data_IF_836368892210
#
_entry.id   IF_836368892210
#
_cell.length_a   1.000
_cell.length_b   1.000
_cell.length_c   1.000
_cell.angle_alpha   90.00
_cell.angle_beta   90.00
_cell.angle_gamma   90.00
#
_symmetry.space_group_name_H-M   'P 1'
#
loop_
_entity.id
_entity.type
_entity.pdbx_description
1 polymer ?
#
# COMPACT_ATOMS: atom_id res chain seq x y z
N UNK A 1 3.35 10.45 43.35
CA UNK A 1 4.06 9.63 42.58
C UNK A 1 3.31 9.70 41.20
N UNK A 2 3.92 10.49 40.28
CA UNK A 2 3.57 10.80 38.88
C UNK A 2 3.10 9.85 37.95
N UNK A 3 2.20 9.92 37.34
CA UNK A 3 2.08 9.05 36.37
C UNK A 3 3.12 8.82 35.58
N UNK A 4 3.31 7.78 34.78
CA UNK A 4 4.10 7.44 33.56
C UNK A 4 3.50 8.12 32.37
N UNK A 5 4.00 9.45 31.52
CA UNK A 5 3.59 10.09 30.82
C UNK A 5 3.84 9.77 29.34
N UNK A 6 3.87 8.40 29.30
CA UNK A 6 4.54 7.88 28.10
C UNK A 6 3.44 6.95 27.24
N UNK A 7 3.64 7.47 25.96
CA UNK A 7 2.20 6.46 24.88
C UNK A 7 3.22 4.74 24.67
N UNK A 8 2.58 4.19 24.97
CA UNK A 8 2.73 2.59 24.66
C UNK A 8 1.90 2.17 23.49
N UNK A 9 3.07 2.27 22.34
CA UNK A 9 2.69 1.52 21.30
C UNK A 9 3.06 0.32 20.97
N UNK A 10 2.28 -0.43 20.72
CA UNK A 10 2.72 -1.57 20.06
C UNK A 10 2.44 -1.69 18.42
N UNK A 11 2.99 -2.28 17.77
CA UNK A 11 3.89 -2.32 16.53
C UNK A 11 3.54 -3.78 16.08
N UNK A 12 3.08 -4.63 15.01
CA UNK A 12 2.88 -5.59 14.39
C UNK A 12 3.94 -5.19 13.13
N UNK A 13 4.85 -6.24 12.98
CA UNK A 13 6.13 -6.15 11.60
C UNK A 13 5.18 -6.96 10.24
N UNK A 14 6.18 -7.08 9.37
CA UNK A 14 5.16 -7.56 8.40
C UNK A 14 5.99 -9.31 8.54
N UNK A 15 6.68 -9.44 9.36
CA UNK A 15 7.51 -11.27 9.74
C UNK A 15 6.68 -11.73 10.88
N UNK A 16 5.35 -10.86 11.33
CA UNK A 16 4.08 -11.16 12.55
C UNK A 16 5.46 -10.88 13.78
N UNK A 17 6.50 -10.34 13.86
CA UNK A 17 7.05 -9.71 15.58
C UNK A 17 6.26 -8.27 15.83
N UNK A 18 5.68 -8.64 17.06
CA UNK A 18 5.23 -7.68 17.83
C UNK A 18 6.34 -6.75 18.34
N UNK A 19 6.49 -5.64 18.58
CA UNK A 19 7.47 -4.51 19.09
C UNK A 19 6.88 -3.46 19.81
N UNK A 20 7.17 -3.78 20.95
CA UNK A 20 6.71 -2.11 21.76
C UNK A 20 7.75 -1.25 21.77
N UNK A 21 7.20 -0.28 21.55
CA UNK A 21 7.92 1.40 21.39
C UNK A 21 7.16 2.46 22.78
N UNK A 22 8.14 2.55 23.75
CA UNK A 22 7.36 3.72 24.34
C UNK A 22 8.18 4.86 23.79
N UNK A 23 7.10 6.28 24.36
CA UNK A 23 7.16 7.62 22.98
C UNK A 23 6.84 8.61 24.29
N UNK A 24 7.27 9.67 24.40
CA UNK A 24 6.52 10.65 25.07
C UNK A 24 5.21 10.89 24.36
N UNK A 25 4.08 11.54 24.95
CA UNK A 25 2.84 11.57 25.55
C UNK A 25 2.83 12.21 23.92
N UNK A 26 3.37 13.09 23.44
CA UNK A 26 3.00 14.37 22.45
C UNK A 26 3.72 13.79 21.16
N UNK A 27 4.39 12.30 20.83
CA UNK A 27 5.41 12.40 19.86
C UNK A 27 4.36 12.08 18.76
N UNK A 28 4.97 12.43 17.76
CA UNK A 28 4.53 12.26 16.34
C UNK A 28 4.77 11.24 15.42
N UNK A 29 3.47 10.65 14.57
CA UNK A 29 3.53 9.87 14.21
C UNK A 29 5.41 9.00 13.13
N UNK A 30 5.95 10.11 13.14
CA UNK A 30 7.07 9.99 12.98
C UNK A 30 8.40 9.21 13.46
N UNK A 31 7.81 9.57 14.80
CA UNK A 31 8.79 9.16 15.66
C UNK A 31 8.58 7.76 15.90
N UNK A 32 7.68 7.09 16.01
CA UNK A 32 7.06 6.06 16.29
C UNK A 32 7.82 5.52 14.75
N UNK A 33 7.58 5.97 13.41
CA UNK A 33 7.62 5.36 12.39
C UNK A 33 9.56 4.46 12.23
N UNK A 34 10.23 6.11 12.69
CA UNK A 34 11.59 6.14 12.65
C UNK A 34 12.29 5.05 13.26
N UNK A 35 11.71 4.91 14.43
CA UNK A 35 11.98 4.18 15.69
C UNK A 35 12.19 2.82 15.32
N UNK A 36 11.11 2.05 14.30
CA UNK A 36 10.54 1.07 14.03
C UNK A 36 11.36 0.61 12.50
N UNK A 37 11.73 1.66 11.46
CA UNK A 37 12.20 1.72 10.34
C UNK A 37 14.31 1.03 11.07
N UNK A 38 14.27 1.88 11.84
CA UNK A 38 15.77 1.79 12.69
C UNK A 38 15.98 0.46 13.36
N UNK A 39 14.59 0.24 13.65
CA UNK A 39 14.76 -1.00 14.56
C UNK A 39 15.24 -2.07 13.35
N UNK A 40 14.74 -2.12 12.25
CA UNK A 40 14.21 -3.39 11.68
C UNK A 40 15.73 -3.47 10.34
N UNK A 41 16.40 -2.07 10.57
CA UNK A 41 17.39 -1.36 9.42
C UNK A 41 16.91 -1.05 7.67
N UNK A 42 15.60 -0.46 8.01
CA UNK A 42 15.11 -0.67 6.14
C UNK A 42 15.68 0.76 5.99
N UNK A 43 16.61 1.18 5.34
CA UNK A 43 16.49 2.67 4.52
C UNK A 43 15.41 3.04 3.52
N UNK A 44 15.61 2.18 2.67
CA UNK A 44 14.18 2.73 1.97
C UNK A 44 12.82 2.44 2.41
N UNK A 45 13.04 3.59 3.69
CA UNK A 45 11.43 3.41 4.42
C UNK A 45 10.30 4.42 3.61
N UNK A 46 11.01 4.83 2.61
CA UNK A 46 9.46 5.78 1.66
C UNK A 46 8.48 5.13 1.58
N UNK A 47 9.09 3.33 1.27
CA UNK A 47 7.57 2.81 0.54
C UNK A 47 6.42 2.08 1.62
N UNK A 48 6.85 2.68 2.86
CA UNK A 48 6.31 1.58 3.80
C UNK A 48 5.81 2.81 4.91
N UNK A 49 4.97 2.42 5.46
CA UNK A 49 4.11 3.14 6.84
C UNK A 49 3.64 2.32 7.95
N UNK A 50 2.87 3.20 9.12
CA UNK A 50 2.19 2.91 10.08
C UNK A 50 0.21 2.65 9.71
N UNK A 51 -0.08 1.70 9.50
CA UNK A 51 -1.34 1.69 9.28
C UNK A 51 -1.96 1.25 10.93
N UNK A 52 -3.04 1.61 11.26
CA UNK A 52 -4.22 1.47 12.59
C UNK A 52 -5.71 1.06 12.02
N UNK A 53 -6.79 0.31 12.68
CA UNK A 53 -7.76 -0.34 12.60
C UNK A 53 -8.50 1.35 13.04
N UNK A 54 -9.31 2.08 12.67
CA UNK A 54 -9.95 2.98 12.61
C UNK A 54 -11.48 2.40 13.64
N UNK A 55 -11.55 2.64 14.93
CA UNK A 55 -12.50 2.29 15.51
C UNK A 55 -14.25 2.52 14.76
N UNK A 56 -14.27 3.68 14.23
CA UNK A 56 -15.12 4.32 13.78
C UNK A 56 -16.08 3.36 12.39
N UNK A 57 -15.00 2.75 11.82
CA UNK A 57 -15.66 2.22 10.51
C UNK A 57 -14.83 0.48 10.27
N UNK A 58 -14.10 0.25 11.35
CA UNK A 58 -13.45 -1.04 11.36
C UNK A 58 -12.05 -0.86 10.35
N UNK A 59 -12.26 0.21 9.35
CA UNK A 59 -11.31 0.02 8.47
C UNK A 59 -9.53 0.91 8.38
N UNK A 60 -8.57 -0.06 8.14
CA UNK A 60 -7.11 0.25 7.89
C UNK A 60 -7.06 2.15 7.52
N UNK A 61 -6.86 2.62 8.31
CA UNK A 61 -6.00 4.24 8.27
C UNK A 61 -4.59 4.10 8.36
N UNK A 62 -3.99 4.99 7.64
CA UNK A 62 -2.66 5.21 7.94
C UNK A 62 -2.67 6.13 8.54
N UNK A 63 -1.52 6.54 9.72
CA UNK A 63 -0.94 7.14 11.05
C UNK A 63 -0.50 8.07 10.08
N UNK A 64 -0.69 9.53 10.37
CA UNK A 64 -0.28 10.79 9.88
C UNK A 64 0.89 10.71 10.45
N UNK A 65 2.23 11.04 9.56
CA UNK A 65 3.86 11.34 10.34
C UNK A 65 3.62 12.56 11.19
N UNK A 66 3.05 13.70 10.70
CA UNK A 66 3.14 15.32 10.39
C UNK A 66 2.46 15.38 12.46
N UNK A 67 1.60 14.49 12.91
CA UNK A 67 0.49 14.60 14.11
C UNK A 67 0.78 13.85 14.96
N UNK A 68 0.65 14.37 16.27
CA UNK A 68 0.68 13.93 17.63
C UNK A 68 -0.17 12.25 17.60
N UNK A 69 0.41 11.24 17.71
CA UNK A 69 -0.23 9.83 17.88
C UNK A 69 -1.31 9.97 18.36
N UNK A 70 -1.47 10.66 20.04
CA UNK A 70 -2.34 10.45 20.85
C UNK A 70 -3.81 11.50 20.28
N UNK A 71 -3.58 12.25 18.80
CA UNK A 71 -4.99 13.31 18.37
C UNK A 71 -5.53 12.35 17.24
N UNK A 72 -4.25 11.15 16.97
CA UNK A 72 -5.41 10.18 15.66
C UNK A 72 -5.66 8.89 16.70
N UNK A 73 -5.67 8.25 17.75
CA UNK A 73 -6.54 7.10 17.85
C UNK A 73 -6.83 7.69 19.47
N UNK A 74 -7.43 7.11 20.25
CA UNK A 74 -8.51 7.59 21.09
C UNK A 74 -7.76 6.57 22.45
N UNK A 75 -8.02 5.62 22.12
CA UNK A 75 -7.74 4.65 23.32
C UNK A 75 -6.51 4.11 23.19
N UNK A 76 -5.68 3.68 24.49
CA UNK A 76 -4.70 2.55 24.49
C UNK A 76 -5.52 1.28 24.96
N UNK A 77 -4.01 0.40 24.63
CA UNK A 77 -2.95 0.55 23.89
C UNK A 77 -2.94 0.63 22.43
N UNK A 78 -2.39 1.40 21.67
CA UNK A 78 -2.08 1.94 20.52
C UNK A 78 -1.20 0.97 20.11
N UNK A 79 -2.46 0.52 18.99
CA UNK A 79 -1.32 -0.93 17.80
C UNK A 79 -1.57 -0.38 17.00
N UNK A 80 -0.52 -0.43 16.23
CA UNK A 80 -0.17 -0.42 14.55
C UNK A 80 0.22 -1.46 13.49
N UNK A 81 0.18 -1.55 12.98
CA UNK A 81 0.79 -2.73 11.75
C UNK A 81 2.21 -1.71 10.71
N UNK A 82 2.95 -2.21 10.90
CA UNK A 82 3.89 -2.03 9.55
C UNK A 82 3.57 -2.55 8.11
N UNK A 83 3.51 -2.01 7.37
CA UNK A 83 2.89 -2.27 6.12
C UNK A 83 3.46 -1.25 5.05
N UNK A 84 3.76 -1.97 3.91
CA UNK A 84 4.03 -1.46 2.51
C UNK A 84 2.85 -0.55 2.13
N UNK A 85 3.38 0.93 2.20
CA UNK A 85 2.29 2.13 1.80
C UNK A 85 1.87 2.52 0.02
N UNK A 86 3.54 2.15 -0.49
CA UNK A 86 3.42 2.05 -1.99
C UNK A 86 4.50 1.13 -2.59
N UNK A 87 3.53 0.40 -3.49
CA UNK A 87 4.02 -0.24 -4.08
C UNK A 87 5.09 -0.30 -5.35
N UNK A 88 6.40 -0.66 -5.46
CA UNK A 88 6.92 0.31 -6.98
C UNK A 88 6.69 -1.04 -8.22
N UNK A 89 6.18 0.02 -9.34
CA UNK A 89 6.30 -0.95 -10.54
C UNK A 89 7.10 -1.41 -10.42
N UNK A 90 8.36 -1.36 -10.22
CA UNK A 90 9.48 -2.33 -10.62
C UNK A 90 9.84 -2.65 -8.68
N UNK A 91 9.40 -3.39 -8.36
CA UNK A 91 10.18 -4.09 -7.05
C UNK A 91 11.52 -4.81 -6.86
N UNK A 92 12.16 -5.34 -8.55
CA UNK A 92 13.30 -5.90 -8.20
C UNK A 92 14.32 -5.12 -8.33
N UNK A 93 14.07 -3.60 -8.61
CA UNK A 93 14.79 -2.59 -8.76
C UNK A 93 14.88 -1.73 -7.29
N UNK A 94 14.54 -2.36 -6.03
CA UNK A 94 14.71 -1.83 -5.09
C UNK A 94 16.23 -2.22 -4.41
N UNK A 95 16.77 -1.47 -3.96
CA UNK A 95 18.55 -1.56 -3.38
C UNK A 95 18.62 -2.58 -2.60
N UNK A 96 17.92 -2.63 -1.39
CA UNK A 96 18.66 -3.28 -0.43
C UNK A 96 17.70 -4.15 -0.13
N UNK A 97 18.34 -5.43 0.26
CA UNK A 97 17.62 -6.92 0.31
C UNK A 97 16.58 -7.25 1.17
N UNK A 98 16.39 -6.64 2.60
CA UNK A 98 15.50 -6.11 3.41
C UNK A 98 14.52 -5.90 2.85
N UNK A 99 14.23 -4.66 1.70
CA UNK A 99 13.23 -4.25 1.76
C UNK A 99 12.62 -5.14 0.64
N UNK A 100 13.19 -5.70 -0.39
CA UNK A 100 12.63 -6.58 -1.34
C UNK A 100 11.83 -7.60 -0.59
N UNK A 101 12.67 -8.24 0.93
CA UNK A 101 12.13 -8.96 1.28
C UNK A 101 10.46 -8.90 2.24
N UNK A 102 11.12 -7.32 2.84
CA UNK A 102 9.88 -6.96 3.47
C UNK A 102 8.58 -6.81 2.21
N UNK A 103 8.74 -6.57 1.20
CA UNK A 103 7.86 -6.02 0.18
C UNK A 103 7.27 -7.95 -0.37
N UNK A 104 8.07 -8.67 -0.59
CA UNK A 104 7.69 -10.30 -0.67
C UNK A 104 6.53 -10.68 0.64
N UNK A 105 7.05 -10.75 1.74
CA UNK A 105 6.26 -10.74 3.16
C UNK A 105 4.70 -9.61 2.82
N UNK A 106 4.97 -8.77 2.92
CA UNK A 106 3.49 -7.76 2.56
C UNK A 106 2.56 -8.58 1.51
N UNK A 107 3.23 -9.01 0.38
CA UNK A 107 2.48 -9.67 -1.25
C UNK A 107 1.82 -10.75 -0.96
N UNK A 108 2.55 -11.95 0.09
CA UNK A 108 2.41 -13.06 0.96
C UNK A 108 0.87 -12.46 1.63
N UNK A 109 1.35 -11.40 2.29
CA UNK A 109 -0.36 -11.05 3.06
C UNK A 109 -0.83 -10.78 2.68
N UNK A 110 -1.08 -10.18 1.45
CA UNK A 110 -2.20 -9.92 0.35
C UNK A 110 -2.85 -11.13 -0.38
N UNK A 111 -2.33 -11.85 -0.69
CA UNK A 111 -2.57 -13.48 -1.17
C UNK A 111 -3.27 -14.06 -0.43
N UNK A 112 -2.75 -14.10 1.11
CA UNK A 112 -3.30 -14.83 2.07
C UNK A 112 -4.93 -14.31 2.36
N UNK A 113 -5.11 -12.85 2.46
CA UNK A 113 -6.15 -12.05 3.06
C UNK A 113 -6.88 -11.70 1.98
N UNK A 114 -6.40 -12.54 0.60
CA UNK A 114 -7.67 -12.13 -0.62
C UNK A 114 -7.36 -10.86 -1.58
N UNK A 115 -6.83 -9.94 -0.66
CA UNK A 115 -6.31 -8.77 -1.55
C UNK A 115 -5.65 -8.66 -3.07
N UNK A 116 -4.74 -9.62 -2.90
CA UNK A 116 -3.78 -10.18 -4.07
C UNK A 116 -4.90 -11.48 -4.98
N UNK A 117 -5.22 -10.88 -6.22
CA UNK A 117 -5.97 -13.05 -6.72
C UNK A 117 -5.33 -12.91 -7.76
N UNK A 118 -4.84 -14.55 -7.51
CA UNK A 118 -4.49 -14.78 -8.45
C UNK A 118 -4.78 -16.10 -9.00
N UNK A 119 -4.86 -16.95 -10.30
CA UNK A 119 -5.40 -18.45 -10.47
C UNK A 119 -4.17 -19.23 -9.36
N UNK A 120 -5.12 -20.75 -9.39
CA UNK A 120 -4.07 -21.57 -8.78
C UNK A 120 -2.68 -21.88 -9.03
N UNK A 121 -2.37 -21.90 -10.56
CA UNK A 121 -0.85 -21.83 -11.13
C UNK A 121 -0.12 -21.25 -10.25
N UNK A 122 -0.42 -19.83 -10.53
CA UNK A 122 0.45 -18.51 -10.44
C UNK A 122 0.53 -18.47 -8.44
N UNK A 123 -0.69 -19.14 -7.76
CA UNK A 123 -0.86 -19.67 -6.44
C UNK A 123 0.59 -20.64 -6.30
N UNK A 124 0.69 -21.84 -6.81
CA UNK A 124 1.31 -22.60 -6.96
C UNK A 124 2.85 -22.40 -7.62
N UNK A 125 2.87 -21.30 -8.71
CA UNK A 125 4.23 -20.93 -9.11
C UNK A 125 4.75 -19.86 -7.56
N UNK A 126 3.94 -18.82 -7.32
CA UNK A 126 4.65 -17.97 -6.22
C UNK A 126 5.00 -18.66 -4.77
N UNK A 127 4.09 -19.58 -4.54
CA UNK A 127 4.19 -20.96 -3.16
C UNK A 127 5.76 -21.59 -3.45
N UNK A 128 5.87 -21.75 -4.58
CA UNK A 128 7.22 -22.69 -5.02
C UNK A 128 8.59 -21.62 -4.89
N UNK A 129 8.60 -20.70 -4.97
CA UNK A 129 9.72 -19.04 -4.62
C UNK A 129 9.98 -19.11 -2.98
N UNK A 130 8.55 -19.38 -2.16
CA UNK A 130 8.57 -19.25 -0.76
C UNK A 130 9.20 -20.28 -0.21
N UNK A 131 9.08 -21.82 -0.75
CA UNK A 131 9.17 -22.62 -0.36
C UNK A 131 11.01 -22.75 -0.83
N UNK A 132 11.41 -22.36 -1.97
CA UNK A 132 12.87 -22.49 -2.59
C UNK A 132 13.52 -21.39 -1.31
N UNK A 133 13.21 -20.70 -1.32
CA UNK A 133 13.37 -19.30 -0.35
C UNK A 133 14.27 -20.10 1.17
N UNK A 134 12.98 -20.77 1.40
CA UNK A 134 12.84 -21.79 3.06
C UNK A 134 13.99 -22.62 2.69
N UNK A 135 13.47 -23.57 2.44
CA UNK A 135 14.16 -25.16 2.59
C UNK A 135 15.58 -25.42 1.39
N UNK A 136 15.74 -24.22 0.93
CA UNK A 136 16.98 -24.52 -0.17
C UNK A 136 16.12 -25.65 -1.12
N UNK A 137 17.35 -25.89 -2.32
CA UNK A 137 17.03 -27.17 -3.56
C UNK A 137 16.42 -28.35 -2.70
N UNK A 138 15.06 -28.84 -3.90
CA UNK A 138 14.43 -29.95 -3.68
C UNK A 138 15.25 -31.35 -3.44
N UNK A 139 15.68 -31.82 -2.44
CA UNK A 139 15.93 -33.06 -1.58
C UNK A 139 15.07 -33.98 -1.74
N UNK A 140 14.84 -35.53 -2.24
CA UNK A 140 14.27 -36.71 -2.35
C UNK A 140 14.19 -37.42 -1.12
N UNK A 141 15.33 -37.24 -0.49
CA UNK A 141 15.63 -37.83 0.76
C UNK A 141 15.05 -37.34 1.89
N UNK A 142 15.08 -35.87 1.83
CA UNK A 142 14.45 -34.66 3.03
C UNK A 142 12.97 -34.24 2.58
N UNK A 143 12.67 -34.30 1.41
CA UNK A 143 11.40 -34.09 1.36
C UNK A 143 10.43 -35.36 0.93
N UNK A 144 10.85 -36.28 0.66
CA UNK A 144 9.85 -37.44 0.29
C UNK A 144 9.62 -37.47 -1.34
N UNK A 145 8.49 -38.23 -1.45
CA UNK A 145 8.04 -38.23 -2.67
C UNK A 145 6.94 -37.72 -3.16
N UNK A 146 6.45 -37.02 -2.13
CA UNK A 146 5.07 -36.55 -2.69
C UNK A 146 5.02 -35.06 -1.48
N UNK A 147 3.70 -34.19 -1.86
CA UNK A 147 3.45 -32.62 -1.53
C UNK A 147 3.26 -32.56 -0.17
N UNK A 148 3.72 -33.49 0.62
CA UNK A 148 3.48 -33.85 2.07
C UNK A 148 4.71 -32.77 3.06
N UNK A 149 5.69 -32.70 2.93
CA UNK A 149 6.27 -31.74 3.55
C UNK A 149 5.81 -30.19 2.89
N UNK A 150 5.17 -30.22 2.36
CA UNK A 150 4.39 -28.65 2.03
C UNK A 150 3.22 -28.31 2.80
N UNK A 151 2.85 -29.30 3.97
CA UNK A 151 1.42 -29.04 4.86
C UNK A 151 1.41 -28.48 5.45
N UNK A 152 2.71 -27.81 6.07
CA UNK A 152 2.86 -26.70 7.19
C UNK A 152 2.91 -25.67 6.26
N UNK A 153 2.98 -25.47 5.29
CA UNK A 153 3.17 -23.72 4.67
C UNK A 153 1.67 -23.48 4.57
N UNK A 154 1.63 -21.71 3.86
CA UNK A 154 -0.21 -21.63 3.89
C UNK A 154 0.08 -20.97 2.76
N UNK A 155 -0.06 -21.03 1.15
CA UNK A 155 -0.11 -20.28 0.38
C UNK A 155 -1.29 -19.58 -0.58
N UNK A 156 -2.36 -19.92 0.37
CA UNK A 156 -3.85 -19.23 0.14
C UNK A 156 -4.81 -19.99 1.30
N UNK A 157 -6.16 -19.29 1.32
CA UNK A 157 -6.59 -19.50 2.85
C UNK A 157 -7.15 -21.25 2.47
N UNK A 158 -7.70 -21.75 1.03
CA UNK A 158 -8.30 -22.80 0.88
C UNK A 158 -7.27 -24.15 0.68
N UNK A 159 -6.06 -23.66 0.11
CA UNK A 159 -4.75 -24.83 -0.07
C UNK A 159 -5.48 -26.03 -0.42
N UNK A 160 -5.92 -26.14 -1.99
CA UNK A 160 -6.35 -27.50 -2.32
C UNK A 160 -5.22 -28.03 -2.83
N UNK A 161 -5.47 -29.67 -2.34
CA UNK A 161 -4.78 -30.52 -3.16
C UNK A 161 -3.69 -29.95 -4.56
N UNK A 162 -4.26 -30.31 -5.18
CA UNK A 162 -3.73 -30.24 -7.04
C UNK A 162 -2.80 -29.08 -6.60
N UNK A 163 -3.10 -27.59 -5.90
CA UNK A 163 -2.04 -26.35 -5.76
C UNK A 163 -0.63 -27.10 -5.39
N UNK A 164 -0.74 -27.90 -4.06
CA UNK A 164 0.21 -28.32 -3.09
C UNK A 164 1.04 -29.18 -4.01
N UNK A 165 0.40 -30.00 -4.92
CA UNK A 165 1.11 -30.26 -5.94
C UNK A 165 2.11 -29.80 -7.52
N UNK A 166 1.30 -29.08 -8.00
CA UNK A 166 2.11 -27.86 -8.63
C UNK A 166 3.36 -27.40 -7.83
N UNK A 167 2.97 -26.72 -6.91
CA UNK A 167 3.79 -26.43 -5.59
C UNK A 167 5.20 -27.51 -5.85
N UNK A 168 5.04 -28.57 -5.35
CA UNK A 168 6.36 -29.32 -5.40
C UNK A 168 6.62 -29.43 -6.58
N UNK A 169 6.18 -29.63 -8.07
CA UNK A 169 6.71 -29.72 -9.10
C UNK A 169 7.27 -28.61 -9.52
N UNK A 170 6.61 -27.86 -9.41
CA UNK A 170 8.16 -26.35 -9.27
C UNK A 170 9.33 -26.35 -8.28
N UNK A 171 8.89 -26.46 -7.52
CA UNK A 171 10.08 -26.32 -6.40
C UNK A 171 11.29 -27.57 -6.89
N UNK A 172 10.98 -28.40 -7.71
CA UNK A 172 11.93 -29.18 -8.37
C UNK A 172 12.77 -29.15 -9.25
N UNK A 173 12.51 -28.02 -9.86
CA UNK A 173 12.83 -27.23 -11.15
C UNK A 173 13.37 -26.15 -10.60
N UNK A 174 13.58 -25.54 -9.78
CA UNK A 174 14.34 -23.71 -8.87
C UNK A 174 15.56 -24.34 -8.47
N UNK A 175 16.40 -25.74 -8.61
CA UNK A 175 17.75 -26.08 -8.00
C UNK A 175 18.90 -25.34 -8.03
N UNK A 176 19.58 -24.77 -7.48
CA UNK A 176 20.57 -23.60 -7.51
C UNK A 176 20.23 -22.11 -7.26
N UNK A 177 19.30 -22.14 -7.26
CA UNK A 177 17.99 -20.73 -6.56
C UNK A 177 18.46 -20.26 -5.15
N UNK A 178 19.26 -18.98 -5.34
CA UNK A 178 19.45 -18.95 -3.79
C UNK A 178 18.37 -18.41 -3.09
N UNK A 179 17.84 -17.55 -1.55
CA UNK A 179 16.82 -17.10 -1.01
C UNK A 179 16.45 -15.59 -2.21
N UNK A 180 17.51 -14.93 -2.32
CA UNK A 180 17.47 -14.01 -3.09
C UNK A 180 16.83 -13.64 -3.70
N UNK A 181 17.34 -14.89 -4.92
CA UNK A 181 17.06 -15.22 -6.68
C UNK A 181 15.68 -15.47 -6.61
N UNK A 182 14.98 -16.23 -5.43
CA UNK A 182 13.87 -17.11 -5.21
C UNK A 182 12.87 -15.68 -4.98
N UNK A 183 13.17 -15.14 -3.90
CA UNK A 183 12.49 -13.10 -3.65
C UNK A 183 12.16 -12.57 -4.96
N UNK A 184 13.47 -12.49 -5.76
CA UNK A 184 13.43 -11.50 -7.30
C UNK A 184 12.54 -12.19 -8.38
N UNK A 185 12.30 -13.47 -8.32
CA UNK A 185 11.67 -14.15 -9.31
C UNK A 185 9.67 -14.23 -8.52
N UNK A 186 9.73 -14.30 -7.11
CA UNK A 186 8.78 -13.70 -6.78
C UNK A 186 7.96 -12.31 -6.72
N UNK A 187 8.64 -11.87 -6.67
CA UNK A 187 8.50 -9.97 -6.93
C UNK A 187 8.23 -9.65 -8.57
N UNK A 188 8.75 -10.38 -9.86
CA UNK A 188 8.69 -9.97 -10.96
C UNK A 188 7.40 -10.79 -11.65
N UNK A 189 7.04 -12.12 -10.19
CA UNK A 189 5.76 -12.64 -11.17
C UNK A 189 4.37 -11.57 -10.74
N UNK A 190 4.60 -11.27 -8.78
CA UNK A 190 3.87 -10.62 -8.10
C UNK A 190 3.52 -9.85 -8.65
N UNK A 191 4.12 -8.59 -9.43
CA UNK A 191 4.35 -7.54 -9.68
C UNK A 191 2.65 -7.28 -11.00
N UNK A 192 2.71 -8.89 -12.20
CA UNK A 192 2.03 -8.36 -13.08
C UNK A 192 0.97 -8.83 -12.60
N UNK A 193 0.45 -9.12 -11.59
CA UNK A 193 -0.83 -9.35 -11.05
C UNK A 193 -2.03 -7.98 -11.62
N UNK A 194 -3.49 -8.29 -11.71
CA UNK A 194 -3.69 -6.87 -11.72
C UNK A 194 -3.93 -6.27 -11.07
N UNK A 195 -3.96 -6.62 -9.44
CA UNK A 195 -4.16 -5.95 -8.20
C UNK A 195 -3.42 -5.48 -6.87
N UNK A 196 -1.69 -6.01 -8.01
CA UNK A 196 -0.48 -5.52 -7.30
C UNK A 196 -0.58 -4.17 -6.60
N UNK A 197 -0.68 -3.79 -5.90
CA UNK A 197 -0.75 -2.94 -5.25
C UNK A 197 -1.48 -2.06 -5.44
N UNK A 198 -2.94 -2.36 -5.70
CA UNK A 198 -4.07 -1.51 -5.58
C UNK A 198 -4.82 -1.29 -4.42
N UNK A 199 -4.98 -0.17 -4.07
CA UNK A 199 -5.90 0.06 -3.04
C UNK A 199 -7.27 0.53 -3.67
N UNK A 200 -8.46 -0.64 -3.31
CA UNK A 200 -9.56 -0.80 -3.36
C UNK A 200 -10.31 -0.02 -2.65
N UNK A 201 -11.52 0.44 -3.14
CA UNK A 201 -12.92 1.32 -2.50
C UNK A 201 -13.88 1.04 -2.75
N UNK A 202 -15.11 0.74 -2.06
CA UNK A 202 -16.17 0.31 -3.12
C UNK A 202 -17.29 2.43 -2.70
N UNK A 203 -17.61 2.26 -4.05
CA UNK A 203 -18.14 3.51 -4.60
C UNK A 203 -19.66 3.05 -5.44
N UNK A 204 -20.37 4.14 -5.44
CA UNK A 204 -21.50 4.08 -6.60
C UNK A 204 -21.21 4.98 -7.63
N UNK A 205 -21.32 4.91 -9.12
CA UNK A 205 -21.36 6.07 -9.98
C UNK A 205 -22.27 6.86 -10.26
N UNK A 206 -22.82 7.64 -11.01
CA UNK A 206 -23.06 8.86 -11.22
C UNK A 206 -24.68 8.42 -11.76
N UNK A 207 -24.41 6.66 -12.04
CA UNK A 207 -26.24 5.94 -12.53
C UNK A 207 -26.77 5.41 -11.58
N UNK A 208 -25.81 5.11 -10.10
CA UNK A 208 -26.17 4.38 -9.08
C UNK A 208 -25.52 3.12 -8.87
N UNK A 209 -24.54 2.82 -9.94
CA UNK A 209 -24.45 1.26 -10.17
C UNK A 209 -23.61 1.02 -8.93
N UNK A 210 -22.79 -0.29 -8.38
CA UNK A 210 -21.99 -0.53 -7.45
C UNK A 210 -20.56 -0.16 -8.35
N UNK A 211 -19.49 0.18 -8.31
CA UNK A 211 -18.49 0.03 -8.48
C UNK A 211 -16.83 0.30 -7.43
N UNK A 212 -15.85 -0.10 -7.61
CA UNK A 212 -14.80 0.02 -7.07
C UNK A 212 -13.96 0.39 -7.77
N UNK A 213 -13.45 1.68 -6.84
CA UNK A 213 -12.03 2.68 -7.08
C UNK A 213 -10.84 2.12 -6.63
N UNK A 214 -9.93 1.93 -7.48
CA UNK A 214 -9.05 1.07 -7.45
C UNK A 214 -7.40 2.34 -7.40
N UNK A 215 -6.90 2.91 -6.35
CA UNK A 215 -5.73 3.50 -6.52
C UNK A 215 -4.37 2.91 -6.59
N UNK A 216 -3.20 2.89 -7.68
CA UNK A 216 -1.86 2.53 -7.53
C UNK A 216 -0.73 3.48 -7.79
N UNK A 217 0.20 2.70 -7.80
CA UNK A 217 1.32 3.61 -9.01
C UNK A 217 1.54 4.44 -9.78
N UNK A 218 0.25 3.21 -10.82
CA UNK A 218 0.43 3.75 -12.02
C UNK A 218 -1.01 4.84 -12.37
N UNK A 219 -1.86 4.79 -11.34
CA UNK A 219 -3.27 5.79 -11.39
C UNK A 219 -4.37 5.20 -10.68
N UNK A 220 -5.31 5.16 -11.37
CA UNK A 220 -6.80 5.13 -10.57
C UNK A 220 -7.57 4.58 -11.99
N UNK A 221 -7.96 3.15 -11.23
CA UNK A 221 -8.71 2.23 -11.61
C UNK A 221 -9.84 2.01 -11.47
N UNK A 222 -10.81 1.70 -12.19
CA UNK A 222 -12.47 1.70 -12.49
C UNK A 222 -13.31 0.16 -12.48
N UNK A 223 -13.35 -0.63 -11.78
CA UNK A 223 -14.26 -1.72 -11.35
C UNK A 223 -15.64 -1.76 -10.99
N UNK A 224 -16.05 -2.63 -11.92
CA UNK A 224 -17.64 -3.00 -12.20
C UNK A 224 -17.50 -4.74 -12.18
N UNK A 225 -18.32 -5.21 -11.49
CA UNK A 225 -18.77 -6.56 -11.48
C UNK A 225 -16.92 -7.19 -11.62
N UNK A 226 -16.40 -6.60 -11.00
CA UNK A 226 -15.11 -7.38 -10.83
C UNK A 226 -13.99 -7.22 -11.87
N UNK A 227 -14.23 -6.51 -13.22
CA UNK A 227 -13.68 -6.31 -14.27
C UNK A 227 -13.53 -4.95 -14.29
N UNK A 228 -12.05 -4.77 -14.73
CA UNK A 228 -11.60 -3.60 -15.02
C UNK A 228 -12.17 -2.88 -16.04
N UNK A 229 -12.66 -1.34 -15.87
CA UNK A 229 -13.16 -0.58 -16.96
C UNK A 229 -12.74 0.44 -17.33
N UNK A 230 -12.14 0.80 -16.81
CA UNK A 230 -11.35 2.02 -16.57
C UNK A 230 -10.09 2.31 -16.15
N UNK A 231 -8.62 2.76 -16.93
CA UNK A 231 -7.76 2.81 -16.43
C UNK A 231 -7.49 4.62 -16.91
N UNK A 232 -7.38 5.42 -15.48
CA UNK A 232 -7.20 6.57 -15.53
C UNK A 232 -5.43 6.96 -15.37
N UNK A 233 -4.27 7.00 -15.95
CA UNK A 233 -2.79 6.87 -15.81
C UNK A 233 -2.59 8.40 -15.23
N UNK A 234 -1.80 8.42 -14.45
CA UNK A 234 -1.60 9.79 -13.74
C UNK A 234 -1.79 10.95 -14.65
N UNK A 235 -0.74 10.77 -15.62
CA UNK A 235 -0.79 11.90 -16.52
C UNK A 235 -1.73 12.64 -16.90
N UNK A 236 -2.74 11.67 -17.23
CA UNK A 236 -4.18 12.03 -17.71
C UNK A 236 -5.39 12.96 -16.76
N UNK A 237 -5.04 12.50 -15.49
CA UNK A 237 -5.49 13.33 -14.33
C UNK A 237 -5.43 14.91 -13.92
N UNK A 238 -5.94 15.41 -14.20
CA UNK A 238 -6.08 16.90 -13.83
C UNK A 238 -6.14 17.21 -13.07
N UNK A 239 -7.23 16.57 -12.19
CA UNK A 239 -7.86 16.68 -10.55
C UNK A 239 -8.14 16.03 -10.04
N UNK A 240 -7.48 15.84 -8.60
CA UNK A 240 -8.28 14.50 -7.38
C UNK A 240 -9.29 15.73 -6.80
N UNK A 241 -10.69 15.58 -6.35
CA UNK A 241 -10.86 16.30 -5.07
C UNK A 241 -12.25 15.77 -4.50
N UNK A 242 -12.49 15.73 -3.32
CA UNK A 242 -13.96 15.46 -2.81
C UNK A 242 -14.84 16.70 -2.10
N UNK A 243 -16.12 16.50 -1.94
CA UNK A 243 -16.64 17.41 -1.15
C UNK A 243 -18.03 15.96 -0.38
N UNK A 244 -17.95 16.36 1.00
CA UNK A 244 -18.58 15.58 1.26
C UNK A 244 -19.02 13.95 1.08
N UNK A 245 -19.89 12.94 0.71
CA UNK A 245 -19.59 11.83 0.38
C UNK A 245 -18.94 11.67 -1.17
N UNK A 246 -18.80 12.72 -1.93
CA UNK A 246 -18.45 12.72 -3.32
C UNK A 246 -17.21 12.71 -3.69
N UNK A 247 -16.76 11.46 -4.27
CA UNK A 247 -15.16 12.20 -5.15
C UNK A 247 -15.73 12.20 -6.53
N UNK A 248 -14.76 13.05 -7.04
CA UNK A 248 -14.56 13.79 -8.49
C UNK A 248 -13.12 13.38 -8.99
N UNK A 249 -12.95 13.31 -10.14
CA UNK A 249 -11.75 12.89 -10.99
C UNK A 249 -11.97 13.81 -12.21
N UNK A 250 -11.07 15.01 -12.73
CA UNK A 250 -11.10 15.68 -13.66
C UNK A 250 -9.99 14.89 -14.74
N UNK A 251 -10.44 14.67 -15.66
CA UNK A 251 -9.61 13.38 -16.68
C UNK A 251 -9.31 14.69 -18.28
N UNK A 252 -8.07 15.00 -19.02
CA UNK A 252 -7.69 15.48 -19.80
C UNK A 252 -8.49 15.04 -21.00
N UNK A 253 -8.91 15.43 -21.39
CA UNK A 253 -9.43 14.94 -23.00
C UNK A 253 -8.18 14.53 -23.83
N UNK A 254 -9.17 13.30 -24.80
CA UNK A 254 -8.47 11.92 -25.70
C UNK A 254 -7.34 12.70 -26.44
N UNK A 255 -7.53 13.76 -27.59
CA UNK A 255 -6.83 14.43 -28.38
C UNK A 255 -5.99 15.83 -27.77
N UNK A 256 -5.13 16.25 -28.14
CA UNK A 256 -4.53 17.41 -27.41
C UNK A 256 -5.16 18.92 -28.15
N UNK A 257 -6.11 18.30 -29.48
CA UNK A 257 -6.73 19.47 -30.23
C UNK A 257 -8.37 19.66 -29.05
N UNK A 258 -8.51 19.42 -28.46
CA UNK A 258 -9.67 18.99 -28.37
C UNK A 258 -9.75 20.36 -26.46
N UNK A 259 -9.17 21.06 -26.30
CA UNK A 259 -9.00 21.99 -25.51
C UNK A 259 -10.58 22.22 -24.22
N UNK A 260 -11.54 22.17 -25.04
CA UNK A 260 -12.80 22.36 -24.01
C UNK A 260 -13.56 21.20 -23.62
N UNK A 261 -13.07 20.36 -23.35
CA UNK A 261 -14.13 19.17 -22.97
C UNK A 261 -13.35 18.03 -21.87
N UNK A 262 -12.83 18.67 -20.85
CA UNK A 262 -12.21 17.72 -19.57
C UNK A 262 -13.41 17.22 -18.90
N UNK A 263 -13.13 15.49 -19.09
CA UNK A 263 -14.19 15.08 -18.50
C UNK A 263 -13.80 14.80 -16.83
N UNK A 264 -15.75 15.07 -16.25
CA UNK A 264 -15.74 14.77 -15.25
C UNK A 264 -16.37 13.39 -14.51
N UNK A 265 -15.69 13.14 -13.61
CA UNK A 265 -16.32 11.87 -13.17
C UNK A 265 -16.69 11.98 -12.23
N UNK A 266 -17.78 11.22 -11.47
CA UNK A 266 -17.90 11.74 -9.84
C UNK A 266 -18.30 10.28 -9.50
N UNK A 267 -18.22 10.41 -8.15
CA UNK A 267 -18.55 8.95 -7.28
C UNK A 267 -18.74 9.01 -6.00
N UNK A 268 -19.98 8.21 -5.62
CA UNK A 268 -20.59 8.69 -4.15
C UNK A 268 -20.06 6.98 -3.40
N UNK A 269 -19.13 7.46 -2.32
CA UNK A 269 -18.49 6.59 -1.07
C UNK A 269 -19.60 6.81 0.37
N UNK A 270 -19.47 5.72 0.68
CA UNK A 270 -20.37 5.37 2.10
C UNK A 270 -20.59 6.23 3.12
N UNK A 271 -19.64 7.30 3.27
CA UNK A 271 -19.32 7.93 4.32
C UNK A 271 -18.36 8.78 4.12
N UNK A 272 -18.36 9.90 4.14
CA UNK A 272 -17.17 11.28 4.02
C UNK A 272 -15.54 10.88 4.62
N UNK A 273 -15.35 9.89 5.37
CA UNK A 273 -14.46 8.91 6.16
C UNK A 273 -13.93 8.23 4.88
N UNK A 274 -14.46 7.55 4.37
CA UNK A 274 -14.60 6.61 3.26
C UNK A 274 -14.15 7.46 2.08
N UNK A 275 -14.51 8.79 1.32
CA UNK A 275 -13.80 9.51 0.62
C UNK A 275 -13.14 10.01 0.67
N UNK A 276 -12.94 10.66 1.92
CA UNK A 276 -11.48 11.31 2.25
C UNK A 276 -10.02 10.52 2.48
N UNK A 277 -10.54 9.03 2.78
CA UNK A 277 -9.53 8.02 2.69
C UNK A 277 -8.83 7.91 1.19
N UNK A 278 -10.07 7.97 0.44
CA UNK A 278 -10.09 7.36 -0.86
C UNK A 278 -9.06 8.33 -1.85
N UNK A 279 -9.60 9.88 -1.29
CA UNK A 279 -8.30 11.37 -1.61
C UNK A 279 -7.39 11.39 -1.12
N UNK A 280 -7.06 10.84 -0.14
CA UNK A 280 -5.83 10.90 0.35
C UNK A 280 -4.72 10.01 -0.27
N UNK A 281 -5.22 8.64 0.04
CA UNK A 281 -4.31 7.76 -0.81
C UNK A 281 -4.43 7.92 -2.45
N UNK A 282 -5.24 8.67 -3.30
CA UNK A 282 -4.93 9.03 -4.58
C UNK A 282 -4.08 10.28 -4.37
N UNK A 283 -4.33 11.19 -3.83
CA UNK A 283 -2.93 12.45 -3.39
C UNK A 283 -1.53 12.17 -2.90
N UNK A 284 -1.57 11.21 -2.44
CA UNK A 284 0.12 10.41 -1.75
C UNK A 284 0.55 9.93 -3.49
N UNK A 285 -0.42 8.78 -3.69
CA UNK A 285 0.38 8.08 -4.38
C UNK A 285 0.63 8.83 -6.06
N UNK A 286 -0.08 9.73 -5.99
CA UNK A 286 0.60 10.28 -7.38
C UNK A 286 1.44 11.47 -7.05
N UNK A 287 1.63 12.09 -5.73
CA UNK A 287 2.89 12.72 -5.40
C UNK A 287 4.07 12.16 -5.52
N UNK A 288 4.13 10.80 -4.52
CA UNK A 288 5.28 9.95 -4.68
C UNK A 288 5.53 9.34 -5.66
N UNK A 289 5.05 9.41 -6.46
CA UNK A 289 5.41 8.28 -7.89
C UNK A 289 5.66 9.20 -9.65
N UNK A 290 5.20 10.54 -9.18
CA UNK A 290 4.92 11.30 -10.33
C UNK A 290 5.94 12.86 -10.49
N UNK A 291 5.81 13.32 -8.92
CA UNK A 291 6.52 14.29 -8.33
C UNK A 291 8.23 14.20 -8.06
N UNK A 292 8.73 15.00 -8.34
CA UNK A 292 10.75 14.98 -8.29
C UNK A 292 11.07 15.25 -7.13
N UNK A 293 9.97 16.12 -6.66
CA UNK A 293 9.96 16.52 -4.97
C UNK A 293 8.33 16.90 -4.56
N UNK A 294 8.33 16.40 -3.07
CA UNK A 294 6.89 16.47 -2.91
C UNK A 294 6.49 18.33 -2.49
N UNK A 295 5.11 18.60 -2.88
CA UNK A 295 4.49 20.17 -2.77
C UNK A 295 4.97 20.70 -1.50
N UNK A 296 5.94 20.85 -1.13
CA UNK A 296 6.08 21.60 0.18
C UNK A 296 5.44 22.82 0.64
N UNK A 297 4.53 23.71 1.29
CA UNK A 297 3.89 24.78 1.11
C UNK A 297 4.77 25.70 1.49
N UNK A 298 4.87 26.72 0.60
CA UNK A 298 5.68 28.27 0.02
C UNK A 298 5.44 28.26 2.12
N UNK A 299 6.88 28.91 2.33
CA UNK A 299 6.98 29.46 3.50
C UNK A 299 6.13 30.84 3.61
N UNK A 300 5.47 30.76 4.41
CA UNK A 300 5.00 31.75 4.94
C UNK A 300 3.14 31.98 4.07
N UNK A 301 1.94 31.99 4.43
CA UNK A 301 0.86 32.11 3.94
C UNK A 301 0.37 31.70 5.46
N UNK A 302 0.29 33.16 5.78
CA UNK A 302 -0.88 33.32 7.27
C UNK A 302 -2.28 33.78 6.55
N UNK A 303 -2.87 32.72 6.55
CA UNK A 303 -4.22 32.63 6.66
C UNK A 303 -5.06 31.46 7.17
N UNK A 304 -6.31 31.95 7.86
CA UNK A 304 -7.16 30.48 8.13
C UNK A 304 -7.52 29.51 7.38
N UNK A 305 -7.13 28.80 6.51
CA UNK A 305 -7.78 28.55 5.40
C UNK A 305 -8.80 26.95 5.81
N UNK A 306 -9.88 27.43 5.64
CA UNK A 306 -11.23 26.20 5.74
C UNK A 306 -10.99 25.19 4.69
N UNK A 307 -10.93 24.16 5.28
CA UNK A 307 -10.38 23.09 4.39
C UNK A 307 -9.42 22.15 4.65
N UNK A 308 -9.25 20.68 4.52
CA UNK A 308 -8.86 19.97 4.87
C UNK A 308 -7.12 20.29 4.20
N UNK A 309 -5.92 20.75 5.34
CA UNK A 309 -4.16 21.35 5.67
C UNK A 309 -4.15 19.58 4.91
N UNK A 310 -4.13 18.50 4.69
CA UNK A 310 -3.16 17.63 4.14
C UNK A 310 -2.42 17.86 2.95
N UNK A 311 -1.40 17.65 2.59
CA UNK A 311 -0.50 17.41 1.78
C UNK A 311 0.46 15.78 2.19
N UNK A 312 0.68 15.28 1.00
CA UNK A 312 1.95 14.28 1.38
C UNK A 312 3.19 15.52 1.67
N UNK A 313 3.89 14.67 2.63
CA UNK A 313 5.20 15.43 3.11
C UNK A 313 6.34 14.59 3.15
N UNK A 314 5.79 13.08 2.35
CA UNK A 314 6.97 12.16 2.61
C UNK A 314 8.38 12.75 1.37
N UNK A 315 9.34 12.19 1.41
CA UNK A 315 10.25 12.16 -0.18
C UNK A 315 9.61 11.42 -1.30
N UNK A 316 9.60 11.99 -2.07
CA UNK A 316 8.93 11.47 -3.46
C UNK A 316 9.90 10.09 -3.77
N UNK A 317 9.65 9.04 -4.91
CA UNK A 317 10.17 7.91 -5.13
C UNK A 317 11.55 8.69 -6.04
N UNK A 318 11.41 9.79 -6.59
CA UNK A 318 12.81 10.39 -6.89
C UNK A 318 13.78 11.15 -6.20
N UNK A 319 12.90 11.43 -4.97
CA UNK A 319 14.08 11.93 -3.79
C UNK A 319 14.92 10.66 -3.09
N UNK A 320 13.99 9.27 -2.84
CA UNK A 320 14.15 8.23 -2.24
C UNK A 320 15.56 7.56 -3.05
N UNK A 321 15.34 7.69 -4.43
CA UNK A 321 16.29 6.59 -4.88
C UNK A 321 17.82 7.70 -5.12
N UNK A 322 17.72 8.84 -5.21
CA UNK A 322 18.66 9.70 -5.24
C UNK A 322 19.36 10.56 -3.54
N UNK A 323 18.66 9.79 -2.60
CA UNK A 323 19.42 9.67 -1.17
C UNK A 323 20.51 9.15 -0.99
N UNK A 324 21.59 10.00 -0.14
CA UNK A 324 22.98 9.13 -0.47
C UNK A 324 22.90 8.22 1.11
N UNK A 325 21.98 8.21 1.82
CA UNK A 325 22.14 6.77 2.92
C UNK A 325 21.69 5.54 1.84
N UNK A 326 21.63 5.51 0.72
CA UNK A 326 21.82 3.95 -0.29
C UNK A 326 22.97 3.77 -0.14
N UNK A 327 24.47 4.20 0.13
CA UNK A 327 25.70 4.26 0.15
C UNK A 327 26.09 3.15 1.19
N UNK A 328 25.28 2.88 1.89
CA UNK A 328 26.30 1.65 3.25
C UNK A 328 26.09 0.66 2.90
N UNK A 329 26.89 -0.29 3.55
CA UNK A 329 26.78 -1.68 2.91
C UNK A 329 24.94 -2.51 3.36
N UNK A 330 24.62 -3.56 2.97
CA UNK A 330 23.25 -4.13 3.02
C UNK A 330 23.57 -4.62 4.61
N UNK A 331 22.38 -4.72 5.14
CA UNK A 331 22.19 -4.88 6.95
C UNK A 331 22.37 -6.47 6.45
N UNK A 332 22.45 -7.08 7.88
CA UNK A 332 22.49 -8.74 8.08
C UNK A 332 20.61 -8.61 8.72
N UNK A 333 19.71 -9.78 8.02
CA UNK A 333 18.75 -9.80 8.81
C UNK A 333 18.48 -11.07 8.24
N UNK A 334 17.58 -11.91 9.45
CA UNK A 334 16.92 -13.29 9.11
C UNK A 334 16.07 -13.55 8.78
N UNK A 335 15.62 -14.33 7.41
CA UNK A 335 14.22 -14.76 6.68
C UNK A 335 13.45 -15.44 8.08
N UNK A 336 11.91 -14.83 8.09
CA UNK A 336 11.14 -15.76 8.74
C UNK A 336 10.80 -16.65 7.82
N UNK A 337 10.06 -17.83 9.07
CA UNK A 337 9.86 -19.16 8.70
C UNK A 337 8.22 -18.82 8.11
N UNK A 338 7.57 -19.19 7.11
CA UNK A 338 6.47 -18.82 6.52
C UNK A 338 5.39 -19.83 7.44
N UNK A 339 5.64 -20.68 8.06
CA UNK A 339 5.05 -21.48 9.09
C UNK A 339 3.81 -20.34 10.29
N UNK A 340 4.95 -19.68 10.39
CA UNK A 340 4.56 -18.75 11.31
C UNK A 340 3.98 -17.69 10.77
N UNK A 341 3.87 -17.18 9.75
CA UNK A 341 3.46 -16.12 9.37
C UNK A 341 1.74 -16.23 8.84
N UNK A 342 2.04 -17.83 8.25
CA UNK A 342 0.31 -18.00 7.75
C UNK A 342 -0.57 -18.34 8.93
N UNK A 343 -0.21 -18.58 10.17
CA UNK A 343 -1.41 -18.94 11.29
C UNK A 343 -1.98 -17.64 11.42
N UNK A 344 -1.38 -16.82 11.73
CA UNK A 344 -1.94 -15.38 12.53
C UNK A 344 -2.34 -14.86 11.24
N UNK A 345 -2.23 -14.62 10.04
CA UNK A 345 -2.61 -13.44 9.18
C UNK A 345 -4.17 -13.95 8.77
N UNK A 346 -3.95 -15.36 9.03
CA UNK A 346 -5.51 -16.33 8.79
C UNK A 346 -6.53 -16.00 9.85
N UNK A 347 -6.28 -15.99 11.19
CA UNK A 347 -6.76 -15.72 12.47
C UNK A 347 -7.05 -14.41 12.18
N UNK A 348 -6.37 -13.00 11.75
CA UNK A 348 -7.02 -11.68 11.48
C UNK A 348 -8.21 -11.56 10.48
N UNK A 349 -8.15 -12.81 9.77
CA UNK A 349 -8.78 -12.73 8.83
C UNK A 349 -10.38 -12.41 9.47
N UNK A 350 -10.91 -12.95 10.24
CA UNK A 350 -12.14 -13.01 11.06
C UNK A 350 -12.53 -11.47 11.35
N UNK A 351 -11.52 -10.65 11.83
CA UNK A 351 -11.43 -9.02 11.88
C UNK A 351 -12.10 -8.35 10.16
N UNK A 352 -11.66 -8.70 9.33
CA UNK A 352 -11.74 -7.72 8.57
C UNK A 352 -12.47 -8.25 7.07
N UNK A 353 -13.11 -9.59 7.18
CA UNK A 353 -13.82 -9.85 5.97
C UNK A 353 -15.52 -8.87 5.98
N UNK A 354 -15.43 -8.14 5.55
CA UNK A 354 -16.36 -6.93 5.06
C UNK A 354 -16.07 -6.42 3.69
N UNK A 355 -15.96 -7.11 2.67
CA UNK A 355 -16.30 -7.07 1.21
C UNK A 355 -17.44 -7.66 0.41
N UNK A 356 -18.09 -8.38 1.38
CA UNK A 356 -19.69 -8.20 0.57
C UNK A 356 -20.65 -7.81 0.81
N UNK A 357 -20.41 -7.12 1.90
CA UNK A 357 -22.04 -6.11 1.97
C UNK A 357 -22.14 -4.64 1.40
N UNK A 358 -22.58 -4.35 0.39
CA UNK A 358 -22.96 -2.48 -0.07
C UNK A 358 -23.73 -2.24 1.08
N UNK A 359 -23.38 -0.95 1.72
CA UNK A 359 -23.87 0.11 2.82
C UNK A 359 -25.57 0.10 2.01
N UNK A 360 -26.32 -0.62 2.70
CA UNK A 360 -27.78 0.23 2.43
C UNK A 360 -27.70 1.34 3.17
N UNK A 361 -28.36 2.71 2.27
CA UNK A 361 -28.41 4.01 2.51
C UNK A 361 -29.10 4.39 3.83
N UNK A 362 -28.66 3.98 4.80
CA UNK A 362 -29.78 4.78 6.20
C UNK A 362 -28.98 6.17 6.27
N UNK A 363 -30.26 6.88 6.51
CA UNK A 363 -30.25 7.87 7.21
C UNK A 363 -29.98 8.43 8.47
N UNK A 364 -28.88 8.70 8.56
CA UNK A 364 -28.37 9.12 10.15
C UNK A 364 -27.99 10.68 10.25
N UNK A 365 -28.54 11.38 11.35
CA UNK A 365 -28.62 12.41 11.51
C UNK A 365 -27.38 13.17 11.14
N UNK A 366 -27.15 14.61 11.08
CA UNK A 366 -26.47 15.37 11.01
C UNK A 366 -25.99 16.02 12.16
N UNK A 367 -24.17 15.84 12.37
CA UNK A 367 -23.54 16.39 13.19
C UNK A 367 -22.56 16.61 13.01
N UNK A 368 -21.80 17.55 12.32
CA UNK A 368 -20.50 18.30 11.10
C UNK A 368 -21.18 19.29 11.06
N UNK A 369 -19.95 19.93 11.24
CA UNK A 369 -19.73 21.26 10.85
C UNK A 369 -19.16 21.43 9.41
N UNK A 370 -19.47 22.49 9.09
CA UNK A 370 -19.21 22.59 7.44
C UNK A 370 -17.60 22.40 6.93
N UNK A 371 -17.51 21.77 6.87
CA UNK A 371 -16.11 21.66 5.46
C UNK A 371 -16.02 21.52 3.98
N UNK A 372 -16.34 23.05 3.70
CA UNK A 372 -16.23 22.92 2.18
C UNK A 372 -14.94 23.51 1.50
N UNK A 373 -14.55 22.39 0.55
CA UNK A 373 -13.03 22.57 0.15
C UNK A 373 -12.57 22.84 -1.35
N UNK A 374 -11.76 23.50 -1.85
CA UNK A 374 -11.54 23.96 -2.97
C UNK A 374 -10.36 22.80 -3.78
N UNK A 375 -11.05 22.26 -4.93
CA UNK A 375 -9.91 21.38 -6.08
C UNK A 375 -8.57 21.51 -5.26
N UNK A 376 -7.87 20.78 -5.11
CA UNK A 376 -6.50 20.18 -5.90
C UNK A 376 -6.07 20.87 -7.48
N UNK A 377 -5.49 21.99 -7.60
CA UNK A 377 -5.17 21.87 -8.78
C UNK A 377 -3.94 21.54 -8.97
N UNK A 378 -2.88 20.90 -9.99
CA UNK A 378 -1.85 20.91 -10.68
C UNK A 378 -0.88 22.30 -10.63
N UNK A 379 -0.45 22.86 -9.74
CA UNK A 379 0.98 23.75 -10.54
C UNK A 379 2.20 22.98 -10.58
N UNK A 380 2.18 22.89 -11.62
CA UNK A 380 3.89 22.13 -12.10
C UNK A 380 3.71 22.86 -13.40
N UNK A 381 4.48 23.44 -14.07
CA UNK A 381 4.87 23.50 -15.95
C UNK A 381 5.68 22.26 -15.78
N UNK A 382 5.74 22.08 -17.48
CA UNK A 382 6.62 20.85 -17.69
C UNK A 382 7.89 21.87 -18.29
N UNK A 383 9.17 21.79 -17.61
CA UNK A 383 10.43 22.52 -18.12
C UNK A 383 10.83 22.35 -19.26
N UNK A 384 10.39 22.90 -19.83
CA UNK A 384 10.91 22.60 -21.62
C UNK A 384 12.62 22.00 -21.67
N UNK A 385 12.71 20.95 -22.68
CA UNK A 385 14.24 21.23 -23.32
C UNK A 385 14.34 21.85 -24.09
N UNK A 386 15.68 22.37 -23.64
CA UNK A 386 16.07 24.27 -24.37
C UNK A 386 16.15 22.83 -26.34
N UNK A 387 15.50 23.27 -26.85
CA UNK A 387 16.08 22.95 -28.35
C UNK A 387 17.58 24.25 -28.24
N UNK A 388 18.70 23.57 -29.08
CA UNK A 388 19.84 24.33 -29.04
C UNK A 388 19.94 23.91 -30.66
N UNK A 389 19.76 24.85 -31.58
CA UNK A 389 20.01 25.00 -33.14
C UNK A 389 21.63 24.80 -33.60
N UNK A 390 22.06 23.84 -34.08
CA UNK A 390 23.48 24.37 -35.01
C UNK A 390 23.86 24.93 -35.15
N UNK A 391 25.73 25.61 -34.91
CA UNK A 391 26.54 26.20 -35.42
C UNK A 391 27.38 25.37 -35.06
N UNK A 392 28.88 25.10 -35.82
CA UNK A 392 30.11 24.58 -36.08
C UNK A 392 30.24 22.92 -36.62
#
# INVERSE_FOLDING_TARGET
MGKSSDLHCEVQLLDDQCTVVDLDKNAKGQVLFDKICEKIEVVEKDYFGLRYIDEKDGQYNWLDPLRPIKKQLKHEPYHFYFAVKFYPPNPTALVEDITRYLMVLQLREDLLKGRLQCSVPIHALLGSFVVEAEVGDYDHEEHGHDAGYLSEFKFCPKQPGEMLQKVHEFHKKHRGMTPEDAELQYLDNARKLPLYGVDLHQAVDAEGQPVIIGVSAWGIHIFHNNRLINKFVWPKIVTIAFKKKKFTLTIRPASENDYYTATVLSFKLGSLRATKRLWKVGVENHSFFRLSQADLPPKDVGFIKLGSKFRYSGRTQHQARHSQEMLRPPPDFERVSSKRFSSKVLDGNRRSDVIEEVPKVDEEKEDEKRDEEKPFEKTAEPGEAPMATVEG
#
